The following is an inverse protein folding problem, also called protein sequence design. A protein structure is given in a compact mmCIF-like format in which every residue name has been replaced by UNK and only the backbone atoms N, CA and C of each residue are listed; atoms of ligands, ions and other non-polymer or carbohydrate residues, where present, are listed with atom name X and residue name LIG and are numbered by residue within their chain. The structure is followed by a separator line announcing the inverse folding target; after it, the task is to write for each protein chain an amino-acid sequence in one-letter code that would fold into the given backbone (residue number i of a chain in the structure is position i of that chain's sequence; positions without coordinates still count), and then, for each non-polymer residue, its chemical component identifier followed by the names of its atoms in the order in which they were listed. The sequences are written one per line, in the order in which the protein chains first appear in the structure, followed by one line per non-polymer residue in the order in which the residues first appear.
data_IF_562557627882
#
_entry.id   IF_562557627882
#
_cell.length_a   1.000
_cell.length_b   1.000
_cell.length_c   1.000
_cell.angle_alpha   90.00
_cell.angle_beta   90.00
_cell.angle_gamma   90.00
#
_symmetry.space_group_name_H-M   'P 1'
#
loop_
_entity.id
_entity.type
_entity.pdbx_description
1 polymer ?
#
# COMPACT_ATOMS: atom_id res chain seq x y z
N UNK A 1 -20.00 26.67 6.79
CA UNK A 1 -18.49 26.09 5.89
C UNK A 1 -17.76 25.46 6.48
N UNK A 2 -17.77 24.40 7.49
CA UNK A 2 -17.44 22.95 7.78
C UNK A 2 -17.47 21.54 6.89
N UNK A 3 -18.64 21.70 6.50
CA UNK A 3 -18.78 20.42 5.96
C UNK A 3 -18.19 20.02 4.18
N UNK A 4 -17.19 21.31 4.05
CA UNK A 4 -16.57 21.27 2.58
C UNK A 4 -15.23 20.43 2.76
N UNK A 5 -14.88 20.47 4.38
CA UNK A 5 -13.40 19.50 4.85
C UNK A 5 -13.30 18.00 5.42
N UNK A 6 -14.61 17.90 5.40
CA UNK A 6 -14.40 16.17 6.01
C UNK A 6 -13.92 15.83 4.67
N UNK A 7 -13.00 14.73 4.88
CA UNK A 7 -12.94 13.79 3.61
C UNK A 7 -13.84 12.89 3.59
N UNK A 8 -13.79 12.50 2.64
CA UNK A 8 -14.84 11.92 1.80
C UNK A 8 -14.69 10.83 2.56
N UNK A 9 -15.80 9.43 2.40
CA UNK A 9 -15.41 7.98 3.08
C UNK A 9 -14.22 7.22 2.41
N UNK A 10 -13.91 7.95 0.98
CA UNK A 10 -12.70 7.17 0.48
C UNK A 10 -11.68 7.36 1.48
N UNK A 11 -10.69 8.73 1.43
CA UNK A 11 -9.91 9.56 2.22
C UNK A 11 -9.82 9.28 3.95
N UNK A 12 -10.50 8.16 4.30
CA UNK A 12 -10.55 8.03 6.01
C UNK A 12 -10.30 6.29 5.98
N UNK A 13 -9.47 5.65 4.65
CA UNK A 13 -9.42 4.44 4.08
C UNK A 13 -7.91 4.21 3.71
N UNK A 14 -6.59 3.50 4.17
CA UNK A 14 -5.73 3.01 3.59
C UNK A 14 -6.06 2.89 2.01
N UNK A 15 -5.29 3.28 0.87
CA UNK A 15 -5.21 3.27 -0.61
C UNK A 15 -3.67 2.62 -1.63
N UNK A 16 -4.02 2.26 -2.19
CA UNK A 16 -2.65 2.50 -2.82
C UNK A 16 -3.20 2.87 -4.37
N UNK A 17 -2.48 3.34 -5.01
CA UNK A 17 -3.18 3.84 -6.01
C UNK A 17 -1.89 4.17 -7.53
N UNK A 18 -1.90 3.57 -8.73
CA UNK A 18 -0.48 3.48 -9.60
C UNK A 18 -0.65 4.09 -10.96
N UNK A 19 0.02 4.94 -11.52
CA UNK A 19 -0.46 4.97 -13.15
C UNK A 19 0.57 4.01 -13.51
N UNK A 20 0.06 2.61 -14.20
CA UNK A 20 1.20 1.84 -14.27
C UNK A 20 1.35 2.00 -16.42
N UNK A 21 2.82 1.79 -16.60
CA UNK A 21 2.93 2.46 -17.61
C UNK A 21 2.77 1.45 -18.67
N UNK A 22 2.41 1.72 -20.21
CA UNK A 22 2.00 0.63 -21.08
C UNK A 22 3.66 -0.95 -21.32
N UNK A 23 3.99 0.20 -21.13
CA UNK A 23 5.62 0.00 -21.12
C UNK A 23 5.83 -1.82 -20.25
N UNK A 24 5.31 -1.27 -19.15
CA UNK A 24 5.50 -2.36 -17.90
C UNK A 24 4.83 -3.67 -18.37
N UNK A 25 3.41 -3.67 -19.27
CA UNK A 25 2.68 -4.62 -18.99
C UNK A 25 2.58 -5.16 -20.49
N UNK A 26 2.55 -6.74 -20.13
CA UNK A 26 2.78 -7.42 -21.66
C UNK A 26 0.98 -7.84 -22.09
N UNK A 27 0.55 -7.40 -21.18
CA UNK A 27 -1.00 -7.94 -21.64
C UNK A 27 -1.86 -6.80 -20.85
N UNK A 28 -3.00 -6.35 -21.58
CA UNK A 28 -3.87 -5.50 -20.91
C UNK A 28 -5.01 -6.42 -19.41
N UNK A 29 -4.69 -7.87 -19.78
CA UNK A 29 -5.38 -8.68 -19.19
C UNK A 29 -4.52 -9.02 -17.89
N UNK A 30 -3.54 -8.84 -18.10
CA UNK A 30 -2.96 -9.05 -16.72
C UNK A 30 -2.01 -8.01 -15.72
N UNK A 31 -2.26 -6.73 -16.61
CA UNK A 31 -1.89 -5.66 -15.79
C UNK A 31 -2.05 -5.93 -14.09
N UNK A 32 -3.03 -6.58 -13.70
CA UNK A 32 -3.66 -6.26 -12.44
C UNK A 32 -2.73 -7.54 -11.62
N UNK A 33 -2.52 -8.43 -12.12
CA UNK A 33 -1.28 -9.52 -11.59
C UNK A 33 -0.05 -9.03 -11.00
N UNK A 34 0.22 -8.22 -12.39
CA UNK A 34 1.55 -8.34 -12.50
C UNK A 34 1.95 -6.61 -11.23
N UNK A 35 0.41 -5.72 -11.64
CA UNK A 35 0.88 -5.06 -10.36
C UNK A 35 0.79 -5.15 -9.12
N UNK A 36 -0.40 -6.23 -8.93
CA UNK A 36 -0.63 -7.18 -7.64
C UNK A 36 0.78 -7.92 -6.79
N UNK A 37 1.63 -8.81 -7.74
CA UNK A 37 3.24 -9.28 -7.59
C UNK A 37 3.91 -7.99 -7.22
N UNK A 38 3.98 -6.79 -7.70
CA UNK A 38 4.88 -5.77 -7.50
C UNK A 38 4.60 -5.82 -6.26
N UNK A 39 3.45 -5.43 -5.78
CA UNK A 39 3.08 -4.59 -4.06
C UNK A 39 3.83 -6.27 -3.13
N UNK A 40 3.28 -7.07 -3.47
CA UNK A 40 3.94 -8.24 -2.74
C UNK A 40 5.35 -8.70 -2.50
N UNK A 41 5.76 -8.54 -3.29
CA UNK A 41 7.22 -8.86 -3.99
C UNK A 41 8.11 -7.82 -2.91
N UNK A 42 7.29 -6.00 -3.14
CA UNK A 42 8.24 -5.30 -2.36
C UNK A 42 8.28 -5.74 -0.68
N UNK A 43 6.62 -6.39 -0.46
CA UNK A 43 6.19 -6.42 0.93
C UNK A 43 7.05 -7.22 1.42
N UNK A 44 7.19 -8.67 0.68
CA UNK A 44 8.42 -9.67 1.16
C UNK A 44 10.00 -9.33 1.31
N UNK A 45 10.42 -8.38 0.65
CA UNK A 45 12.05 -8.41 0.63
C UNK A 45 11.78 -7.47 2.14
N UNK A 46 10.67 -6.37 2.21
CA UNK A 46 10.96 -5.82 3.89
C UNK A 46 10.68 -6.49 4.89
N UNK A 47 9.83 -7.29 4.79
CA UNK A 47 9.40 -8.62 5.44
C UNK A 47 10.86 -9.41 5.72
N UNK A 48 11.57 -9.97 4.82
CA UNK A 48 12.90 -10.39 4.94
C UNK A 48 13.53 -10.02 5.85
N UNK A 49 14.02 -8.81 4.99
CA UNK A 49 14.78 -7.71 6.05
C UNK A 49 14.68 -7.53 7.59
N UNK A 50 13.56 -7.09 7.80
CA UNK A 50 12.95 -7.28 9.20
C UNK A 50 13.46 -8.70 10.17
N UNK A 51 13.55 -9.49 9.52
CA UNK A 51 13.97 -11.37 10.22
C UNK A 51 12.22 -11.54 10.16
N UNK A 52 11.25 -11.30 9.64
CA UNK A 52 10.23 -12.47 9.12
C UNK A 52 10.15 -13.78 8.24
N UNK A 53 9.42 -14.88 9.03
CA UNK A 53 9.42 -15.42 8.14
C UNK A 53 7.87 -14.99 6.83
N UNK A 54 7.80 -15.67 6.05
CA UNK A 54 6.46 -14.85 4.75
C UNK A 54 5.99 -16.22 4.43
N UNK A 55 4.87 -16.50 4.17
CA UNK A 55 3.91 -17.27 4.00
C UNK A 55 2.58 -16.21 2.45
N UNK A 56 2.17 -17.21 1.44
CA UNK A 56 1.66 -16.32 0.71
C UNK A 56 0.06 -17.25 1.17
N UNK A 57 -1.00 -16.09 1.63
CA UNK A 57 -2.06 -16.93 1.15
C UNK A 57 -3.40 -16.58 0.50
N UNK A 58 -3.85 -17.58 -0.58
CA UNK A 58 -4.49 -16.74 -1.66
C UNK A 58 -6.09 -17.62 -1.41
N UNK A 59 -6.80 -16.14 -1.25
CA UNK A 59 -8.32 -16.28 -1.66
C UNK A 59 -8.29 -16.94 -3.33
N UNK A 60 -9.62 -17.95 -3.16
CA UNK A 60 -9.60 -18.07 -4.54
C UNK A 60 -10.30 -17.25 -5.55
N UNK A 61 -10.65 -16.16 -5.34
CA UNK A 61 -11.65 -14.80 -5.94
C UNK A 61 -10.69 -13.53 -6.01
N UNK A 62 -9.06 -14.23 -5.86
CA UNK A 62 -8.05 -13.26 -6.41
C UNK A 62 -8.04 -11.58 -6.48
N UNK A 63 -8.15 -11.77 -4.93
CA UNK A 63 -8.20 -9.91 -4.65
C UNK A 63 -7.69 -9.55 -2.96
N UNK A 64 -6.90 -10.87 -2.37
CA UNK A 64 -6.13 -10.50 -1.32
C UNK A 64 -5.11 -11.21 -1.31
N UNK A 65 -4.32 -10.70 -0.75
CA UNK A 65 -2.51 -11.70 -0.38
C UNK A 65 -2.40 -11.14 1.03
N UNK A 66 -2.50 -12.34 1.76
CA UNK A 66 -2.21 -12.24 3.41
C UNK A 66 -0.46 -12.68 3.57
N UNK A 67 0.49 -11.84 3.53
CA UNK A 67 1.49 -12.01 4.29
C UNK A 67 1.18 -12.76 5.91
N UNK A 68 1.72 -13.90 6.17
CA UNK A 68 1.63 -14.53 7.01
C UNK A 68 3.19 -14.31 7.68
N UNK A 69 3.47 -13.68 8.80
CA UNK A 69 4.77 -13.05 9.19
C UNK A 69 5.09 -13.74 11.01
N UNK A 70 6.10 -15.12 10.89
CA UNK A 70 6.67 -14.94 12.24
C UNK A 70 8.10 -14.61 12.22
N UNK A 71 8.09 -14.11 13.34
CA UNK A 71 9.64 -13.23 13.39
C UNK A 71 10.05 -13.77 15.10
N UNK A 72 11.20 -13.74 15.34
CA UNK A 72 12.10 -13.92 17.08
C UNK A 72 11.60 -12.43 17.34
N UNK A 73 11.66 -11.38 16.60
CA UNK A 73 12.22 -10.32 16.78
C UNK A 73 10.73 -9.28 16.70
N UNK A 74 9.75 -9.63 16.33
CA UNK A 74 8.56 -9.01 16.44
C UNK A 74 7.46 -9.66 16.91
N UNK A 75 7.09 -9.39 18.46
CA UNK A 75 5.92 -9.65 18.95
C UNK A 75 4.71 -9.69 18.55
N UNK A 76 4.14 -10.96 18.51
CA UNK A 76 2.37 -11.00 17.82
C UNK A 76 1.66 -11.59 18.95
N UNK A 77 0.25 -11.10 19.42
CA UNK A 77 -0.56 -11.42 20.34
C UNK A 77 -0.45 -12.66 20.58
N UNK A 78 -1.09 -13.53 19.47
CA UNK A 78 -1.35 -14.74 19.42
C UNK A 78 0.06 -15.47 18.35
N UNK A 79 0.35 -17.08 18.83
CA UNK A 79 1.45 -17.61 18.44
C UNK A 79 1.18 -17.98 16.45
N UNK A 80 0.13 -18.28 16.33
CA UNK A 80 -0.85 -18.23 15.08
C UNK A 80 0.43 -17.08 13.94
N UNK A 81 0.88 -16.40 14.44
CA UNK A 81 1.71 -14.82 13.98
C UNK A 81 0.87 -13.88 13.36
N UNK A 82 1.51 -13.04 12.77
CA UNK A 82 0.99 -11.59 12.28
C UNK A 82 0.97 -11.39 10.89
N UNK A 83 -0.06 -10.47 10.22
CA UNK A 83 -0.43 -10.69 8.98
C UNK A 83 -0.22 -9.31 8.39
N UNK A 84 0.45 -9.01 7.33
CA UNK A 84 0.01 -8.30 6.11
C UNK A 84 -0.90 -8.37 5.14
N UNK A 85 -1.95 -7.65 5.11
CA UNK A 85 -3.14 -8.25 3.86
C UNK A 85 -2.88 -7.31 2.81
N UNK A 86 -2.49 -7.14 1.79
CA UNK A 86 -2.10 -6.41 0.97
C UNK A 86 -3.37 -6.66 -0.14
N UNK A 87 -4.44 -6.12 -0.36
CA UNK A 87 -5.32 -6.27 -1.10
C UNK A 87 -5.63 -4.74 -2.14
N UNK A 88 -5.82 -5.56 -3.59
CA UNK A 88 -5.50 -5.18 -5.09
C UNK A 88 -6.93 -5.29 -6.09
N UNK A 89 -8.06 -5.26 -5.26
CA UNK A 89 -9.15 -5.39 -5.88
C UNK A 89 -9.68 -4.41 -7.17
N UNK A 90 -8.95 -4.49 -8.16
CA UNK A 90 -9.48 -3.93 -9.67
C UNK A 90 -9.19 -4.66 -10.57
N UNK A 91 -10.63 -5.22 -10.89
CA UNK A 91 -10.47 -6.30 -12.75
C UNK A 91 -10.33 -5.81 -13.72
N UNK A 92 -10.51 -4.26 -13.85
CA UNK A 92 -10.40 -3.15 -14.89
C UNK A 92 -9.44 -1.84 -14.84
N UNK A 93 -8.12 -1.51 -14.80
CA UNK A 93 -7.73 -0.34 -14.76
C UNK A 93 -8.36 0.47 -15.97
N UNK A 94 -8.81 1.80 -15.73
CA UNK A 94 -8.83 2.99 -16.73
C UNK A 94 -7.45 2.86 -17.57
N UNK A 95 -7.91 2.75 -19.01
CA UNK A 95 -6.66 3.29 -19.39
C UNK A 95 -6.62 4.76 -19.52
N UNK A 96 -5.41 5.47 -19.46
CA UNK A 96 -5.06 7.21 -19.54
C UNK A 96 -4.09 7.50 -20.66
N UNK A 97 -5.02 8.24 -21.31
CA UNK A 97 -4.39 8.60 -22.74
C UNK A 97 -2.81 10.01 -22.52
N UNK A 98 -3.39 10.25 -21.25
CA UNK A 98 -2.66 11.61 -20.77
C UNK A 98 -1.82 11.10 -19.73
N UNK A 99 -0.98 10.39 -19.62
CA UNK A 99 -0.24 10.43 -18.89
C UNK A 99 0.69 11.37 -18.20
N UNK A 100 1.28 11.78 -16.99
CA UNK A 100 1.91 13.07 -16.54
C UNK A 100 3.34 12.12 -16.68
N UNK A 101 4.14 13.00 -17.16
CA UNK A 101 5.73 12.73 -17.91
C UNK A 101 6.55 11.85 -16.74
N UNK A 102 6.23 11.89 -15.44
CA UNK A 102 6.92 11.13 -13.98
C UNK A 102 6.58 9.68 -13.97
N UNK A 103 5.33 9.45 -14.68
CA UNK A 103 5.10 8.16 -14.74
C UNK A 103 6.18 7.41 -15.50
N UNK A 104 5.88 7.96 -17.47
CA UNK A 104 6.81 7.36 -18.38
C UNK A 104 7.00 8.48 -19.29
N UNK A 105 7.45 8.84 -20.69
CA UNK A 105 7.47 9.22 -21.64
C UNK A 105 6.74 8.75 -22.97
N UNK A 106 5.77 7.23 -22.46
CA UNK A 106 4.69 7.20 -23.44
C UNK A 106 3.64 8.08 -22.87
N UNK A 107 2.40 8.55 -23.89
CA UNK A 107 1.34 9.20 -23.43
C UNK A 107 0.50 7.85 -22.48
N UNK A 108 0.26 6.92 -23.02
CA UNK A 108 -0.35 6.08 -22.36
C UNK A 108 0.08 5.17 -21.11
N UNK A 109 -1.15 4.92 -19.83
CA UNK A 109 -1.20 4.23 -18.81
C UNK A 109 -2.01 3.65 -18.37
N UNK A 110 -2.38 2.82 -17.65
CA UNK A 110 -3.37 2.28 -16.88
C UNK A 110 -2.76 2.79 -15.58
N UNK A 111 -4.54 3.65 -15.32
CA UNK A 111 -4.53 3.99 -13.82
C UNK A 111 -5.44 2.99 -12.73
N UNK A 112 -4.89 2.61 -11.95
CA UNK A 112 -5.42 2.16 -10.64
C UNK A 112 -6.01 2.62 -9.84
N UNK A 113 -7.28 3.05 -10.20
CA UNK A 113 -7.70 4.15 -9.26
C UNK A 113 -8.29 3.46 -7.60
N UNK A 114 -8.22 3.67 -6.87
CA UNK A 114 -8.37 3.06 -5.25
C UNK A 114 -10.02 2.85 -4.50
N UNK A 115 -10.60 3.04 -6.10
CA UNK A 115 -12.10 2.61 -5.49
C UNK A 115 -12.59 1.17 -4.97
N UNK A 116 -11.79 0.02 -5.32
CA UNK A 116 -12.00 -0.84 -4.66
C UNK A 116 -11.36 -1.58 -4.30
N UNK A 117 -11.44 -1.92 -2.79
CA UNK A 117 -10.44 -2.95 -2.35
C UNK A 117 -8.82 -2.90 -1.93
N UNK A 118 -8.46 -2.00 -2.05
CA UNK A 118 -7.27 -1.26 -2.51
C UNK A 118 -6.02 -1.10 -1.70
N UNK A 119 -6.01 -1.70 -0.64
CA UNK A 119 -5.65 -1.22 0.49
C UNK A 119 -4.33 -1.78 0.97
N UNK A 120 -3.58 -1.61 1.89
CA UNK A 120 -2.33 -2.30 3.09
C UNK A 120 -3.00 -2.37 4.25
N UNK A 121 -3.12 -3.15 5.09
CA UNK A 121 -3.60 -3.56 6.16
C UNK A 121 -2.72 -3.98 7.16
N UNK A 122 -2.28 -3.99 8.31
CA UNK A 122 -1.52 -4.63 9.49
C UNK A 122 -2.76 -5.38 10.22
N UNK A 123 -2.54 -6.40 10.67
CA UNK A 123 -3.45 -7.36 12.11
C UNK A 123 -3.13 -6.51 12.85
N UNK A 124 -4.20 -6.53 14.30
CA UNK A 124 -3.84 -5.96 15.17
C UNK A 124 -3.19 -6.75 15.89
N UNK A 125 -2.78 -7.75 15.37
CA UNK A 125 -1.89 -8.82 16.57
C UNK A 125 -0.21 -8.25 16.81
N UNK A 126 -0.31 -7.31 15.35
CA UNK A 126 0.88 -6.87 15.78
C UNK A 126 1.52 -5.93 16.89
N UNK A 127 2.14 -6.40 17.97
CA UNK A 127 2.57 -5.76 19.19
C UNK A 127 3.79 -4.90 19.02
N UNK A 128 3.77 -3.50 19.08
CA UNK A 128 4.85 -2.84 18.84
C UNK A 128 5.60 -2.41 17.93
N UNK A 129 5.14 -3.12 16.88
CA UNK A 129 5.35 -2.82 15.24
C UNK A 129 5.71 -1.82 14.51
N UNK A 130 6.48 -1.15 14.27
CA UNK A 130 6.40 -0.19 13.37
C UNK A 130 5.93 0.02 11.95
N UNK A 131 4.89 0.09 12.15
CA UNK A 131 3.99 -0.04 10.74
C UNK A 131 4.76 1.05 9.28
N UNK A 132 5.12 2.25 10.21
CA UNK A 132 5.52 3.61 9.66
C UNK A 132 6.50 3.28 8.52
N UNK A 133 7.78 2.41 9.70
CA UNK A 133 8.63 1.84 9.14
C UNK A 133 8.93 0.80 7.91
N UNK A 134 8.00 0.19 8.20
CA UNK A 134 7.40 -0.97 6.74
C UNK A 134 6.82 -0.24 5.76
N UNK A 135 6.02 0.64 6.05
CA UNK A 135 5.92 1.17 5.08
C UNK A 135 6.50 2.46 4.03
N UNK A 136 7.39 3.06 4.53
CA UNK A 136 8.70 3.78 4.04
C UNK A 136 9.58 2.47 3.02
N UNK A 137 9.69 1.93 3.85
CA UNK A 137 10.87 0.47 3.33
C UNK A 137 10.07 0.28 1.94
N UNK A 138 8.94 -0.29 2.08
CA UNK A 138 8.24 -1.13 0.79
C UNK A 138 8.06 -0.45 -0.10
N UNK A 139 8.00 1.72 -0.01
CA UNK A 139 7.84 1.97 -1.20
C UNK A 139 9.19 2.44 -1.49
N UNK A 140 10.07 2.28 -1.12
CA UNK A 140 11.63 2.09 -1.81
C UNK A 140 11.67 1.09 -2.91
N UNK A 141 11.20 -0.36 -2.86
CA UNK A 141 11.22 -1.26 -3.53
C UNK A 141 9.80 -1.52 -4.72
N UNK A 142 9.00 0.07 -4.63
CA UNK A 142 8.30 -0.07 -5.56
C UNK A 142 8.37 1.20 -6.60
N UNK A 143 8.10 1.10 -8.03
CA UNK A 143 8.30 2.30 -8.74
C UNK A 143 7.79 4.04 -8.66
N UNK A 144 8.45 4.58 -9.71
CA UNK A 144 8.02 6.36 -8.88
C UNK A 144 6.76 6.16 -9.17
N UNK A 145 5.99 5.59 -9.94
CA UNK A 145 4.45 5.66 -10.38
C UNK A 145 3.49 5.33 -9.52
N UNK A 146 3.84 4.68 -8.37
CA UNK A 146 3.06 3.80 -7.68
C UNK A 146 3.37 3.98 -6.09
N UNK A 147 1.72 4.94 -5.78
CA UNK A 147 1.88 5.80 -4.48
C UNK A 147 0.67 4.70 -3.55
N UNK A 148 1.64 4.99 -1.75
CA UNK A 148 0.67 4.45 -0.84
C UNK A 148 0.23 5.53 0.03
N UNK A 149 -1.31 5.79 0.19
CA UNK A 149 -2.02 6.02 1.25
C UNK A 149 -2.24 5.74 2.29
N UNK A 150 -2.04 6.28 3.51
CA UNK A 150 -2.59 5.65 4.72
C UNK A 150 -3.67 7.02 5.52
N UNK A 151 -4.15 6.89 5.63
CA UNK A 151 -5.88 7.90 6.23
C UNK A 151 -4.95 8.36 7.62
N UNK A 152 -5.33 9.52 8.29
CA UNK A 152 -5.07 9.77 9.47
C UNK A 152 -5.01 8.72 10.63
N UNK A 153 -4.69 8.27 11.78
CA UNK A 153 -4.70 7.42 12.75
C UNK A 153 -4.72 5.93 12.36
N UNK A 154 -4.15 5.81 11.23
CA UNK A 154 -4.09 4.43 10.64
C UNK A 154 -2.88 3.75 10.68
N UNK A 155 -2.05 4.26 11.07
CA UNK A 155 -0.88 3.65 10.86
C UNK A 155 0.53 3.88 12.09
N UNK A 156 0.55 2.91 13.29
CA UNK A 156 1.66 2.67 14.38
C UNK A 156 2.50 2.91 14.45
N UNK A 157 3.25 3.87 15.05
CA UNK A 157 5.22 3.30 15.23
C UNK A 157 5.47 2.63 16.07
N UNK A 158 4.51 2.52 16.92
CA UNK A 158 4.87 1.51 18.22
C UNK A 158 3.39 1.91 18.68
N UNK A 159 2.87 1.00 20.20
CA UNK A 159 1.62 0.65 20.91
C UNK A 159 0.96 2.05 20.99
N UNK A 160 1.74 2.96 21.44
CA UNK A 160 1.46 4.57 22.21
C UNK A 160 1.28 5.05 21.27
N UNK A 161 2.16 5.06 20.05
CA UNK A 161 2.57 6.20 19.03
C UNK A 161 1.73 6.02 17.91
N UNK A 162 0.91 6.87 17.28
CA UNK A 162 -0.12 6.32 16.22
C UNK A 162 -0.21 7.82 15.20
N UNK A 163 0.19 7.60 13.77
CA UNK A 163 0.27 9.08 12.52
C UNK A 163 -0.80 9.45 13.01
N UNK A 164 -0.93 10.45 13.11
CA UNK A 164 -2.49 11.54 13.38
C UNK A 164 -2.68 12.27 11.86
N UNK A 165 -1.51 12.39 11.30
CA UNK A 165 -1.93 13.08 9.45
C UNK A 165 -1.82 12.15 8.48
N UNK A 166 -2.41 12.63 7.50
CA UNK A 166 -2.41 12.14 6.16
C UNK A 166 -1.51 11.49 6.10
N UNK A 167 -0.53 10.25 5.44
CA UNK A 167 0.53 10.37 4.58
C UNK A 167 0.54 9.37 3.27
N UNK A 168 1.47 9.85 2.57
CA UNK A 168 1.62 9.58 1.01
C UNK A 168 2.80 8.83 1.23
N UNK A 169 2.95 7.85 0.56
CA UNK A 169 4.37 7.09 0.60
C UNK A 169 4.57 6.48 -0.49
N UNK A 170 6.10 7.39 -1.49
CA UNK A 170 6.57 6.99 -2.37
C UNK A 170 8.06 7.06 -2.57
N UNK A 171 8.23 6.01 -3.65
CA UNK A 171 10.02 6.05 -3.35
C UNK A 171 10.92 6.21 -2.40
N UNK A 172 10.48 5.24 -0.98
CA UNK A 172 10.92 5.37 0.10
C UNK A 172 10.98 7.13 1.20
N UNK A 173 9.86 7.74 0.67
CA UNK A 173 9.37 8.95 1.22
C UNK A 173 8.09 8.91 1.92
N UNK A 174 7.98 9.49 3.13
CA UNK A 174 7.12 9.68 3.67
C UNK A 174 6.30 11.58 3.05
N UNK A 175 5.03 11.87 2.24
CA UNK A 175 4.79 12.72 2.25
C UNK A 175 3.74 13.66 3.27
N UNK A 176 3.82 14.02 4.51
CA UNK A 176 2.61 14.40 5.19
C UNK A 176 1.44 15.77 4.55
N UNK A 177 0.30 15.46 4.52
CA UNK A 177 -0.19 17.09 4.33
C UNK A 177 -0.99 17.50 5.38
N UNK A 178 -0.15 18.26 6.21
CA UNK A 178 -0.26 19.52 7.51
C UNK A 178 -1.08 20.02 6.71
N UNK A 179 -2.19 20.74 7.15
CA UNK A 179 -2.58 22.14 7.37
C UNK A 179 -2.13 23.14 8.25
N UNK A 180 -1.61 24.19 7.58
CA UNK A 180 -0.28 24.98 8.67
C UNK A 180 -2.20 25.66 9.60
N UNK A 181 -1.51 25.54 11.13
CA UNK A 181 -2.35 26.16 11.92
C UNK A 181 -2.33 28.07 11.41
N UNK A 182 -4.07 28.15 11.03
CA UNK A 182 -3.98 29.72 10.94
C UNK A 182 -3.87 30.23 12.55
#
# INVERSE_FOLDING_TARGET
MAWLLKPTPFAKKNHHFAWVPQSFVSDQKSVWKDYQRLLIDAAKKVANELGMETFDEFSKDLSVHALLTKSKNISCKHETGCVVIISAVQKKPSKNTNTASFVNSTKESYFFEPKYFSFIRFSPEFLGFNQYDFMVRMSSYLPEWVYIYTAPSKLHLSEDNIVKAPVLFNQGKAHFFIKPKK
#
